data_IF_226182367134
#
_entry.id   IF_226182367134
#
_cell.length_a   1.000
_cell.length_b   1.000
_cell.length_c   1.000
_cell.angle_alpha   90.00
_cell.angle_beta   90.00
_cell.angle_gamma   90.00
#
_symmetry.space_group_name_H-M   'P 1'
#
loop_
_entity.id
_entity.type
_entity.pdbx_description
1 polymer ?
#
# COMPACT_ATOMS: atom_id res chain seq x y z
N UNK A 1 24.12 -12.55 -14.56
CA UNK A 1 24.40 -13.19 -14.00
C UNK A 1 22.71 -12.56 -13.16
N UNK A 2 22.01 -13.56 -13.85
CA UNK A 2 21.04 -13.31 -13.42
C UNK A 2 20.11 -13.75 -11.79
N UNK A 3 19.12 -12.97 -11.26
CA UNK A 3 19.12 -13.13 -9.89
C UNK A 3 17.54 -13.73 -10.18
N UNK A 4 16.83 -15.18 -8.82
CA UNK A 4 15.72 -15.81 -9.46
C UNK A 4 15.21 -14.82 -9.10
N UNK A 5 13.49 -14.83 -10.02
CA UNK A 5 12.02 -14.46 -9.52
C UNK A 5 11.59 -15.37 -8.87
N UNK A 6 11.80 -14.61 -7.65
CA UNK A 6 10.67 -15.76 -6.00
C UNK A 6 9.70 -16.19 -7.32
N UNK A 7 9.30 -17.81 -6.85
CA UNK A 7 7.74 -18.09 -7.62
C UNK A 7 7.26 -17.98 -5.52
N UNK A 8 7.63 -17.41 -4.94
CA UNK A 8 6.87 -17.40 -3.41
C UNK A 8 5.53 -17.72 -3.57
N UNK A 9 4.81 -16.81 -4.31
CA UNK A 9 3.46 -16.92 -4.24
C UNK A 9 2.31 -17.83 -4.71
N UNK A 10 2.85 -18.64 -5.30
CA UNK A 10 1.83 -20.01 -6.01
C UNK A 10 1.19 -20.82 -4.24
N UNK A 11 3.05 -21.18 -3.50
CA UNK A 11 2.57 -22.03 -2.53
C UNK A 11 2.08 -21.48 -1.21
N UNK A 12 1.51 -20.25 -1.08
CA UNK A 12 0.81 -20.38 -0.17
C UNK A 12 -0.59 -20.45 -0.11
N UNK A 13 -1.10 -20.27 -1.69
CA UNK A 13 -2.64 -20.54 -1.85
C UNK A 13 -3.09 -22.19 -1.60
N UNK A 14 -1.89 -23.33 -1.61
CA UNK A 14 -2.56 -24.36 -1.51
C UNK A 14 -2.15 -24.91 0.19
N UNK A 15 -1.78 -24.52 1.07
CA UNK A 15 -1.15 -24.45 2.80
C UNK A 15 -2.30 -24.03 3.64
N UNK A 16 -3.18 -23.79 3.34
CA UNK A 16 -4.06 -23.24 4.48
C UNK A 16 -4.32 -24.67 5.35
N UNK A 17 -3.18 -25.04 6.08
CA UNK A 17 -3.49 -25.49 7.51
C UNK A 17 -4.22 -25.04 8.34
N UNK A 18 -4.44 -25.27 9.43
CA UNK A 18 -4.91 -24.80 10.21
C UNK A 18 -4.24 -23.68 11.29
N UNK A 19 -4.18 -22.56 10.34
CA UNK A 19 -3.56 -21.46 11.02
C UNK A 19 -3.66 -20.32 9.81
N UNK A 20 -4.71 -19.81 9.57
CA UNK A 20 -5.06 -18.78 8.42
C UNK A 20 -5.09 -17.37 9.24
N UNK A 21 -3.67 -16.76 9.16
CA UNK A 21 -3.40 -15.98 9.43
C UNK A 21 -4.30 -14.56 8.92
N UNK A 22 -4.54 -14.00 9.39
CA UNK A 22 -5.73 -12.30 9.19
C UNK A 22 -4.81 -11.63 8.43
N UNK A 23 -5.36 -11.58 7.31
CA UNK A 23 -4.61 -10.25 6.32
C UNK A 23 -5.93 -9.54 6.33
N UNK A 24 -5.88 -8.21 6.72
CA UNK A 24 -6.74 -7.22 6.73
C UNK A 24 -6.58 -5.98 5.75
N UNK A 25 -7.30 -5.31 5.01
CA UNK A 25 -7.17 -3.99 4.21
C UNK A 25 -6.54 -3.34 4.80
N UNK A 26 -5.52 -2.18 4.34
CA UNK A 26 -5.18 -1.35 4.86
C UNK A 26 -5.45 0.19 3.77
N UNK A 27 -5.08 -0.04 2.93
CA UNK A 27 -5.65 0.80 1.93
C UNK A 27 -5.66 1.10 0.73
N UNK A 28 -6.13 1.23 -0.20
CA UNK A 28 -5.72 1.62 -1.87
C UNK A 28 -4.86 2.45 -2.40
N UNK A 29 -4.33 2.04 -3.64
CA UNK A 29 -3.85 2.86 -4.63
C UNK A 29 -4.98 2.85 -5.85
N UNK A 30 -5.66 4.08 -6.42
CA UNK A 30 -6.01 4.12 -7.56
C UNK A 30 -5.75 4.81 -8.39
N UNK A 31 -5.92 5.10 -9.80
CA UNK A 31 -5.64 5.89 -10.72
C UNK A 31 -6.61 6.18 -11.51
N UNK A 32 -6.02 7.33 -12.43
CA UNK A 32 -7.10 7.64 -13.30
C UNK A 32 -7.40 6.97 -14.83
N UNK A 33 -6.39 6.14 -15.16
CA UNK A 33 -6.22 5.25 -16.18
C UNK A 33 -7.35 3.97 -16.23
N UNK A 34 -7.48 3.50 -15.38
CA UNK A 34 -8.22 2.53 -15.60
C UNK A 34 -8.77 2.19 -13.94
N UNK A 35 -9.77 0.86 -13.83
CA UNK A 35 -10.85 0.68 -12.54
C UNK A 35 -9.36 0.10 -11.86
N UNK A 36 -8.59 -0.75 -12.22
CA UNK A 36 -7.64 -1.47 -11.46
C UNK A 36 -6.75 -0.97 -10.30
N UNK A 37 -7.04 -1.49 -9.05
CA UNK A 37 -6.66 -1.01 -7.77
C UNK A 37 -4.96 -1.70 -7.40
N UNK A 38 -4.07 -0.58 -6.59
CA UNK A 38 -3.28 -1.45 -6.15
C UNK A 38 -3.68 -1.81 -4.18
N UNK A 39 -3.93 -2.71 -4.02
CA UNK A 39 -4.33 -3.22 -2.22
C UNK A 39 -2.86 -3.07 -1.62
N UNK A 40 -2.97 -2.69 -0.42
CA UNK A 40 -1.78 -2.47 0.64
C UNK A 40 -2.82 -3.17 1.76
N UNK A 41 -2.05 -4.03 2.81
CA UNK A 41 -2.80 -5.14 3.63
C UNK A 41 -1.75 -5.77 4.84
N UNK A 42 -1.80 -5.88 5.92
CA UNK A 42 -1.32 -6.29 6.78
C UNK A 42 -0.91 -7.61 6.33
N UNK A 43 0.39 -8.16 6.69
CA UNK A 43 1.05 -9.05 6.50
C UNK A 43 1.31 -9.76 7.82
N UNK A 44 0.42 -11.07 8.68
CA UNK A 44 1.30 -11.43 9.83
C UNK A 44 1.73 -13.10 9.60
N UNK A 45 2.47 -13.21 10.50
CA UNK A 45 3.15 -14.33 10.77
C UNK A 45 2.81 -14.99 12.18
N UNK A 46 3.13 -16.14 12.73
CA UNK A 46 3.27 -16.65 14.11
C UNK A 46 3.83 -15.47 14.81
N UNK A 47 3.11 -14.89 16.07
CA UNK A 47 3.49 -14.58 16.79
C UNK A 47 3.57 -12.57 16.51
N UNK A 48 3.07 -12.34 15.40
CA UNK A 48 3.09 -10.58 14.72
C UNK A 48 3.08 -10.29 13.56
N UNK A 49 3.63 -9.49 13.49
CA UNK A 49 3.87 -8.85 11.85
C UNK A 49 4.91 -10.54 11.26
N UNK A 50 4.60 -10.49 9.46
CA UNK A 50 5.66 -11.02 8.96
C UNK A 50 7.17 -10.43 8.89
N UNK A 51 8.08 -11.02 9.21
CA UNK A 51 9.20 -10.30 9.63
C UNK A 51 10.21 -10.39 8.24
N UNK A 52 9.75 -10.71 7.05
CA UNK A 52 10.15 -10.48 5.84
C UNK A 52 8.85 -9.43 5.44
N UNK A 53 8.28 -9.48 5.20
CA UNK A 53 7.47 -8.98 4.25
C UNK A 53 6.03 -8.60 5.09
N UNK A 54 5.99 -7.02 6.33
CA UNK A 54 5.09 -7.00 7.03
C UNK A 54 3.55 -6.07 6.25
N UNK A 55 3.69 -5.78 5.31
CA UNK A 55 3.32 -4.95 4.50
C UNK A 55 2.87 -5.63 3.16
N UNK A 56 2.13 -6.12 2.64
CA UNK A 56 1.35 -7.21 1.36
C UNK A 56 0.97 -6.41 -0.18
N UNK A 57 1.33 -5.96 -0.83
CA UNK A 57 1.03 -5.43 -2.32
C UNK A 57 0.86 -5.68 -2.93
N UNK A 58 -0.27 -5.53 -3.80
CA UNK A 58 -0.57 -6.18 -5.02
C UNK A 58 -1.54 -5.76 -5.87
N UNK A 59 -1.56 -6.18 -7.11
CA UNK A 59 -2.87 -5.76 -8.40
C UNK A 59 -4.26 -6.01 -7.82
N UNK A 60 -5.36 -5.70 -7.79
CA UNK A 60 -6.56 -6.37 -7.98
C UNK A 60 -6.93 -5.72 -9.56
N UNK A 61 -7.54 -5.95 -10.61
CA UNK A 61 -7.62 -5.96 -12.00
C UNK A 61 -9.66 -6.39 -11.84
N UNK A 62 -10.06 -4.65 -11.43
CA UNK A 62 -11.14 -4.72 -11.48
C UNK A 62 -11.72 -5.01 -13.23
N UNK A 63 -10.94 -4.75 -13.78
CA UNK A 63 -11.22 -4.69 -15.21
C UNK A 63 -11.39 -6.55 -16.03
N UNK A 64 -10.77 -7.29 -15.15
CA UNK A 64 -10.43 -8.89 -15.75
C UNK A 64 -11.18 -9.39 -14.38
N UNK A 65 -12.20 -9.56 -13.80
CA UNK A 65 -13.55 -9.71 -12.47
C UNK A 65 -12.50 -9.68 -11.36
N UNK A 66 -11.78 -8.70 -11.15
CA UNK A 66 -11.07 -8.94 -9.44
C UNK A 66 -9.39 -9.79 -9.74
N UNK A 67 -9.74 -10.30 -10.74
CA UNK A 67 -8.16 -10.75 -10.65
C UNK A 67 -7.22 -10.67 -9.94
N UNK A 68 -6.32 -11.06 -9.34
CA UNK A 68 -5.37 -10.81 -8.04
C UNK A 68 -3.84 -11.06 -9.50
N UNK A 69 -2.91 -9.93 -8.84
CA UNK A 69 -1.92 -9.61 -9.90
C UNK A 69 -0.51 -9.65 -8.98
N UNK A 70 0.34 -10.21 -8.94
CA UNK A 70 1.77 -8.86 -7.82
C UNK A 70 2.24 -8.05 -9.05
N UNK A 71 2.83 -7.18 -7.74
CA UNK A 71 3.74 -5.86 -8.94
C UNK A 71 4.83 -6.70 -9.82
N UNK A 72 4.97 -5.84 -10.69
CA UNK A 72 6.27 -6.19 -11.46
C UNK A 72 7.18 -5.69 -10.58
N UNK A 73 8.71 -6.16 -10.74
CA UNK A 73 10.20 -6.05 -10.34
C UNK A 73 10.25 -4.63 -10.78
N UNK A 74 9.89 -3.63 -11.39
CA UNK A 74 9.94 -2.18 -12.19
C UNK A 74 8.99 -1.20 -11.05
N UNK A 75 7.61 -2.09 -10.79
CA UNK A 75 7.04 -1.33 -10.30
C UNK A 75 6.73 -1.24 -8.74
N UNK A 76 7.28 -2.31 -8.07
CA UNK A 76 7.46 -2.53 -6.65
C UNK A 76 8.98 -2.21 -6.32
N UNK A 77 9.97 -1.73 -7.07
CA UNK A 77 11.29 -0.74 -7.19
C UNK A 77 11.12 0.68 -7.11
N UNK A 78 10.30 0.89 -8.12
CA UNK A 78 10.32 2.24 -8.08
C UNK A 78 8.44 3.17 -8.12
N UNK A 79 7.57 2.32 -7.69
CA UNK A 79 5.92 2.93 -7.75
C UNK A 79 5.37 2.37 -6.73
N UNK A 80 5.15 1.56 -6.59
CA UNK A 80 4.17 0.77 -5.40
C UNK A 80 4.38 0.23 -4.30
N UNK A 81 5.88 0.03 -4.61
CA UNK A 81 6.54 -0.76 -3.63
C UNK A 81 6.51 -0.22 -1.87
N UNK A 82 6.96 -0.89 -1.47
CA UNK A 82 7.06 -0.02 0.25
C UNK A 82 8.79 -0.32 0.63
N UNK A 83 9.15 0.71 1.32
CA UNK A 83 10.01 0.50 2.23
C UNK A 83 9.98 0.63 3.76
N UNK A 84 10.33 -0.34 4.18
CA UNK A 84 9.82 -0.67 5.74
C UNK A 84 11.09 0.56 6.20
N UNK A 85 11.01 0.91 7.35
CA UNK A 85 11.48 2.38 8.14
C UNK A 85 12.17 1.45 9.15
N UNK A 86 10.75 0.97 10.24
CA UNK A 86 10.79 0.54 11.18
C UNK A 86 9.90 -0.16 11.51
N UNK A 87 10.42 -1.68 12.05
CA UNK A 87 8.92 -2.59 12.71
C UNK A 87 9.54 -2.59 13.86
N UNK A 88 8.74 -2.75 15.04
CA UNK A 88 8.45 -3.71 15.96
C UNK A 88 7.12 -4.62 16.86
N UNK A 89 7.39 -4.96 17.63
CA UNK A 89 5.58 -5.81 18.31
C UNK A 89 4.78 -4.71 18.40
N UNK A 90 4.28 -3.41 18.09
CA UNK A 90 3.29 -2.84 18.03
C UNK A 90 3.33 -2.17 16.52
N UNK A 91 3.80 -1.73 16.01
CA UNK A 91 3.60 -0.93 14.83
C UNK A 91 4.41 -1.47 13.70
N UNK A 92 4.26 -1.12 12.48
CA UNK A 92 5.50 -1.28 11.28
C UNK A 92 4.95 0.29 10.79
N UNK A 93 6.07 1.12 10.24
CA UNK A 93 6.75 2.09 9.82
C UNK A 93 7.29 2.01 8.77
N UNK A 94 6.49 2.50 7.22
CA UNK A 94 7.13 2.22 6.26
C UNK A 94 6.46 3.64 5.02
N UNK A 95 7.43 3.73 4.14
CA UNK A 95 7.07 4.86 3.07
C UNK A 95 6.36 4.04 1.94
N UNK A 96 5.75 4.51 0.42
CA UNK A 96 5.28 4.09 -0.47
C UNK A 96 6.96 4.50 -1.04
N UNK A 97 7.44 3.61 -2.34
CA UNK A 97 8.43 3.94 -2.97
C UNK A 97 8.60 5.78 -3.58
N UNK A 98 7.46 5.56 -4.29
CA UNK A 98 7.08 6.80 -4.69
C UNK A 98 6.36 8.29 -4.10
N UNK A 99 6.57 8.04 -3.18
CA UNK A 99 5.98 9.11 -2.52
C UNK A 99 6.97 8.58 -0.87
N UNK A 100 8.68 8.54 -0.67
CA UNK A 100 9.12 8.85 0.10
C UNK A 100 9.08 9.38 1.46
N UNK A 101 8.28 10.94 1.41
CA UNK A 101 8.25 11.95 2.54
C UNK A 101 6.65 11.69 3.23
N UNK A 102 5.82 10.51 2.58
CA UNK A 102 4.80 10.63 3.22
C UNK A 102 4.86 9.03 3.84
N UNK A 103 5.33 9.13 5.40
CA UNK A 103 5.33 8.43 6.06
C UNK A 103 3.93 7.82 6.34
N UNK A 104 4.09 6.46 6.73
CA UNK A 104 2.82 5.64 6.79
C UNK A 104 2.81 4.76 8.09
N UNK A 105 1.97 4.59 9.32
CA UNK A 105 2.03 3.36 10.42
C UNK A 105 1.12 3.20 10.47
N UNK A 106 1.39 1.70 10.33
CA UNK A 106 0.48 0.90 10.83
C UNK A 106 0.31 0.17 12.28
N UNK A 107 -0.98 0.23 13.06
CA UNK A 107 -0.25 -0.29 14.19
C UNK A 107 -2.45 -1.26 14.09
N UNK A 108 -2.24 -1.65 15.32
CA UNK A 108 -3.48 -2.47 16.00
C UNK A 108 -4.24 -0.88 16.54
N UNK A 109 -5.60 -0.77 16.42
CA UNK A 109 -6.75 -0.40 17.06
C UNK A 109 -7.01 -1.33 18.63
N UNK A 110 -7.54 -0.45 19.27
CA UNK A 110 -8.31 -1.31 20.64
C UNK A 110 -9.27 -1.98 20.35
N UNK A 111 -10.12 -1.90 19.47
CA UNK A 111 -10.64 -2.82 18.48
C UNK A 111 -10.42 -4.18 17.53
N UNK A 112 -8.97 -4.63 17.81
CA UNK A 112 -8.30 -5.44 17.22
C UNK A 112 -7.82 -5.56 16.02
N UNK A 113 -8.85 -4.21 14.80
CA UNK A 113 -8.39 -4.19 13.78
C UNK A 113 -7.33 -2.99 13.38
N UNK A 114 -6.36 -3.52 12.51
CA UNK A 114 -5.27 -2.82 12.26
C UNK A 114 -5.48 -1.37 11.23
N UNK A 115 -4.93 -0.54 11.31
CA UNK A 115 -5.02 0.89 10.91
C UNK A 115 -3.59 1.38 10.09
N UNK A 116 -3.79 1.83 9.23
CA UNK A 116 -2.72 2.61 8.66
C UNK A 116 -2.93 4.41 8.84
N UNK A 117 -2.00 5.04 9.64
CA UNK A 117 -2.37 6.12 9.89
C UNK A 117 -1.08 7.12 8.92
N UNK A 118 -1.48 8.31 8.50
CA UNK A 118 -0.29 9.37 8.25
C UNK A 118 -0.64 10.34 8.09
N UNK A 119 -0.66 11.21 8.05
CA UNK A 119 -0.36 13.24 8.04
C UNK A 119 -1.77 13.14 6.86
N UNK A 120 -2.28 13.84 6.94
CA UNK A 120 -3.20 14.67 5.74
C UNK A 120 -3.67 15.73 6.34
N UNK A 121 -2.85 17.07 5.61
CA UNK A 121 -3.25 18.29 5.58
C UNK A 121 -2.89 18.87 7.44
N UNK A 122 -1.12 18.04 7.80
CA UNK A 122 -0.65 18.52 8.89
C UNK A 122 -1.67 17.61 10.76
N UNK A 123 -2.67 16.97 9.87
CA UNK A 123 -3.23 16.14 10.70
C UNK A 123 -2.85 14.37 10.92
N UNK A 124 -3.15 14.18 11.82
CA UNK A 124 -2.85 11.99 12.04
C UNK A 124 -4.21 11.80 11.49
N UNK A 125 -4.39 11.02 10.45
CA UNK A 125 -5.66 10.67 9.97
C UNK A 125 -5.42 9.23 9.52
N UNK A 126 -6.22 8.10 9.67
CA UNK A 126 -6.41 6.94 9.32
C UNK A 126 -6.77 6.95 7.48
N UNK A 127 -5.81 6.33 6.60
CA UNK A 127 -5.82 6.78 5.41
C UNK A 127 -6.84 5.23 4.60
N UNK A 128 -7.19 5.72 3.59
CA UNK A 128 -8.22 5.11 2.81
C UNK A 128 -8.12 4.74 1.90
N UNK A 129 -7.80 5.80 0.96
CA UNK A 129 -7.05 5.63 -0.42
C UNK A 129 -6.08 6.68 -0.73
N UNK A 130 -5.63 6.11 -1.95
CA UNK A 130 -4.51 7.27 -2.98
C UNK A 130 -5.19 7.36 -3.90
N UNK A 131 -5.55 8.56 -4.42
CA UNK A 131 -5.54 8.45 -5.63
C UNK A 131 -4.36 9.45 -6.95
N UNK A 132 -4.31 8.98 -7.83
CA UNK A 132 -3.14 9.36 -9.10
C UNK A 132 -3.54 9.61 -9.78
N UNK A 133 -3.80 10.67 -10.67
CA UNK A 133 -4.46 11.64 -11.51
C UNK A 133 -3.15 11.65 -12.56
N UNK A 134 -3.09 11.06 -13.34
CA UNK A 134 -1.71 10.86 -14.65
C UNK A 134 -2.29 11.64 -16.02
N UNK A 135 -1.91 12.23 -16.85
CA UNK A 135 -2.42 13.23 -17.91
C UNK A 135 -1.29 12.56 -18.80
N UNK A 136 -1.70 12.70 -19.88
CA UNK A 136 -0.90 12.41 -21.32
C UNK A 136 -1.03 10.41 -21.44
N UNK A 137 -0.56 9.73 -22.35
CA UNK A 137 -0.47 8.90 -23.15
C UNK A 137 0.93 8.05 -22.91
N UNK A 138 0.69 6.74 -22.99
CA UNK A 138 1.94 5.66 -23.22
C UNK A 138 3.23 6.39 -22.30
N UNK A 139 4.14 6.55 -23.03
CA UNK A 139 5.32 6.72 -22.29
C UNK A 139 5.63 8.37 -21.86
N UNK A 140 4.90 8.88 -22.28
CA UNK A 140 4.57 10.64 -22.48
C UNK A 140 3.40 10.67 -21.20
N UNK A 141 3.01 9.84 -20.56
CA UNK A 141 2.16 10.22 -18.73
C UNK A 141 3.39 10.80 -18.30
N UNK A 142 2.49 11.39 -17.05
CA UNK A 142 3.02 12.41 -16.16
C UNK A 142 1.75 12.51 -15.21
N UNK A 143 2.38 12.13 -13.74
CA UNK A 143 1.63 12.62 -12.83
C UNK A 143 0.83 13.78 -12.37
N UNK A 144 -0.20 14.18 -12.98
CA UNK A 144 -0.59 15.98 -12.74
C UNK A 144 -0.81 15.77 -11.12
N UNK A 145 -1.36 15.45 -10.60
CA UNK A 145 -1.67 14.98 -8.63
C UNK A 145 -2.02 13.71 -7.79
N UNK A 146 -1.38 14.02 -6.74
CA UNK A 146 -1.67 12.60 -6.52
C UNK A 146 -2.71 13.08 -4.96
N UNK A 147 -3.87 12.53 -5.10
CA UNK A 147 -4.74 12.96 -3.58
C UNK A 147 -5.07 11.57 -2.35
N UNK A 148 -4.51 12.30 -1.37
CA UNK A 148 -4.66 10.98 0.12
C UNK A 148 -5.99 11.53 0.59
N UNK A 149 -6.97 10.36 0.52
CA UNK A 149 -7.75 10.42 1.53
C UNK A 149 -8.00 9.79 2.39
N UNK A 150 -8.54 10.08 3.90
CA UNK A 150 -8.47 9.43 5.03
C UNK A 150 -9.53 10.39 5.76
N UNK A 151 -9.27 9.48 7.08
CA UNK A 151 -10.31 9.77 8.20
C UNK A 151 -9.76 10.14 9.45
N UNK A 152 -10.51 11.49 10.31
CA UNK A 152 -9.34 11.62 11.71
C UNK A 152 -9.24 10.87 12.85
N UNK A 153 -8.18 10.93 13.29
CA UNK A 153 -8.17 9.28 14.25
C UNK A 153 -9.02 9.95 15.56
N UNK A 154 -9.80 9.17 15.76
CA UNK A 154 -10.77 9.22 16.54
C UNK A 154 -11.96 9.67 15.80
N UNK A 155 -12.44 10.37 15.11
CA UNK A 155 -13.59 10.65 14.39
C UNK A 155 -14.26 10.52 13.27
N UNK A 156 -15.57 10.90 12.33
CA UNK A 156 -16.21 10.43 10.96
C UNK A 156 -15.53 11.78 10.41
N UNK A 157 -14.56 12.58 10.53
CA UNK A 157 -14.27 13.85 9.52
C UNK A 157 -13.44 13.21 8.58
N UNK A 158 -13.93 13.48 7.16
CA UNK A 158 -12.61 13.18 6.27
C UNK A 158 -12.30 14.28 5.73
N UNK A 159 -10.94 13.61 5.58
CA UNK A 159 -9.88 14.61 5.63
C UNK A 159 -9.12 14.69 4.06
N UNK A 160 -8.67 15.37 2.85
CA UNK A 160 -8.80 15.16 1.62
C UNK A 160 -7.59 15.65 1.58
N UNK A 161 -6.04 15.64 1.13
CA UNK A 161 -4.80 16.54 1.04
C UNK A 161 -4.67 15.98 -0.57
N UNK A 162 -4.50 16.72 -1.62
CA UNK A 162 -4.26 17.23 -2.89
C UNK A 162 -2.64 17.70 -3.07
N UNK A 163 -1.74 17.16 -3.49
CA UNK A 163 -0.62 17.74 -4.06
C UNK A 163 -0.08 17.18 -5.61
N UNK A 164 0.71 18.01 -5.95
CA UNK A 164 1.82 17.40 -7.19
C UNK A 164 3.07 16.69 -6.53
N UNK A 165 3.23 15.62 -7.14
CA UNK A 165 4.52 15.36 -6.46
C UNK A 165 5.78 15.60 -7.24
N UNK A 166 6.32 16.40 -6.44
CA UNK A 166 7.80 17.00 -7.19
C UNK A 166 8.49 16.13 -7.87
N UNK A 167 9.07 16.38 -8.85
CA UNK A 167 9.52 15.15 -9.90
C UNK A 167 10.79 15.26 -8.52
N UNK A 168 11.33 13.51 -8.50
CA UNK A 168 12.42 13.26 -7.91
C UNK A 168 13.63 13.10 -9.25
N UNK A 169 14.11 14.26 -9.33
CA UNK A 169 15.38 14.05 -9.76
C UNK A 169 16.21 13.21 -9.00
N UNK A 170 16.39 12.17 -8.95
CA UNK A 170 17.60 11.24 -8.24
C UNK A 170 19.03 11.11 -9.35
#
# INVERSE_FOLDING_TARGET
MIRPFNERWLLWILLLGPGAFAVEPLFTIDRSLNRNQVVYEVNLAEGGWDAGDPIRVYWVLQEEDGKIEALSAIEESFAYGVSVRKRDSVEVRFVLKALPKKEITVRRREAGKFVAVTDILGQPAVIKSIFIKTVGSGIFSSVRYVEVTGSSVGGEETLIERFEPKKSFG
#
